data_IF_404873583683
#
_entry.id   IF_404873583683
#
_cell.length_a   1.000
_cell.length_b   1.000
_cell.length_c   1.000
_cell.angle_alpha   90.00
_cell.angle_beta   90.00
_cell.angle_gamma   90.00
#
_symmetry.space_group_name_H-M   'P 1'
#
loop_
_entity.id
_entity.type
_entity.pdbx_description
1 polymer ?
#
# COMPACT_ATOMS: atom_id res chain seq x y z
N UNK A 1 -2.83 19.22 -5.43
CA UNK A 1 -3.14 18.90 -7.39
C UNK A 1 -2.15 19.57 -7.75
N UNK A 2 -1.10 19.51 -8.66
CA UNK A 2 -0.45 20.51 -9.49
C UNK A 2 -0.05 20.13 -10.51
N UNK A 3 -0.23 21.25 -11.58
CA UNK A 3 0.64 20.62 -13.33
C UNK A 3 1.98 21.35 -12.84
N UNK A 4 2.50 19.70 -13.46
CA UNK A 4 4.24 19.64 -13.27
C UNK A 4 4.50 19.09 -14.65
N UNK A 5 5.92 19.68 -14.95
CA UNK A 5 6.34 19.02 -16.00
C UNK A 5 7.51 17.50 -15.45
N UNK A 6 6.98 17.04 -16.47
CA UNK A 6 7.20 15.36 -16.09
C UNK A 6 8.91 15.44 -17.25
N UNK A 7 9.53 14.66 -16.71
CA UNK A 7 11.27 14.61 -17.99
C UNK A 7 11.48 12.99 -17.84
N UNK A 8 11.20 12.66 -19.13
CA UNK A 8 11.49 11.26 -19.19
C UNK A 8 13.24 11.38 -19.02
N UNK A 9 13.58 9.98 -18.45
CA UNK A 9 14.73 9.80 -18.08
C UNK A 9 16.01 9.56 -19.23
N UNK A 10 14.82 8.55 -20.41
CA UNK A 10 15.43 8.69 -22.20
C UNK A 10 15.10 10.40 -22.66
N UNK A 11 16.31 10.43 -22.73
CA UNK A 11 16.44 12.15 -23.15
C UNK A 11 16.25 12.00 -24.84
N UNK A 12 16.37 11.37 -25.61
CA UNK A 12 15.87 10.93 -26.92
C UNK A 12 14.44 11.02 -26.79
N UNK A 13 14.07 10.27 -25.85
CA UNK A 13 12.04 10.65 -25.62
C UNK A 13 11.67 11.43 -26.32
N UNK A 14 10.42 12.27 -26.11
CA UNK A 14 9.96 13.70 -26.18
C UNK A 14 10.60 14.62 -26.59
N UNK A 15 12.36 13.91 -27.12
CA UNK A 15 13.31 15.35 -27.92
C UNK A 15 13.58 16.37 -26.85
N UNK A 16 13.56 15.52 -25.27
CA UNK A 16 13.86 16.50 -24.21
C UNK A 16 12.82 17.26 -23.67
N UNK A 17 11.54 17.32 -24.51
CA UNK A 17 10.37 18.24 -23.53
C UNK A 17 10.19 17.58 -22.45
N UNK A 18 9.52 18.51 -21.36
CA UNK A 18 8.54 17.68 -20.57
C UNK A 18 7.49 17.09 -21.23
N UNK A 19 6.24 16.30 -20.10
CA UNK A 19 5.00 16.15 -20.49
C UNK A 19 4.77 16.76 -19.22
N UNK A 20 3.42 17.71 -19.52
CA UNK A 20 2.94 18.46 -18.64
C UNK A 20 1.88 17.23 -18.09
N UNK A 21 2.13 17.22 -16.58
CA UNK A 21 1.08 16.39 -16.20
C UNK A 21 0.13 16.46 -14.48
N UNK A 22 -0.52 16.36 -14.50
CA UNK A 22 -1.42 16.30 -13.08
C UNK A 22 -0.94 15.26 -12.01
N UNK A 23 -0.04 15.95 -11.00
CA UNK A 23 0.37 15.48 -10.21
C UNK A 23 -0.83 15.52 -8.81
N UNK A 24 -0.76 14.02 -8.13
CA UNK A 24 -1.42 14.47 -6.87
C UNK A 24 -0.18 13.82 -5.51
N UNK A 25 -0.14 14.79 -4.96
CA UNK A 25 0.73 14.42 -3.79
C UNK A 25 0.78 15.01 -2.32
N UNK A 26 0.51 14.57 -1.57
CA UNK A 26 0.36 14.82 0.06
C UNK A 26 1.06 15.86 0.35
N UNK A 27 1.08 17.11 0.88
CA UNK A 27 1.93 17.88 1.60
C UNK A 27 1.76 17.53 3.39
N UNK A 28 3.21 18.02 3.84
CA UNK A 28 3.15 17.77 5.61
C UNK A 28 1.81 18.46 6.12
N UNK A 29 1.27 19.28 5.11
CA UNK A 29 -0.17 19.71 6.00
C UNK A 29 -1.18 19.06 6.24
N UNK A 30 -1.24 18.16 5.11
CA UNK A 30 -2.25 17.13 5.32
C UNK A 30 -2.27 16.18 6.82
N UNK A 31 -3.59 16.21 6.95
CA UNK A 31 -4.32 15.53 8.53
C UNK A 31 -3.50 13.88 8.42
N UNK A 32 -3.43 13.25 7.41
CA UNK A 32 -2.74 11.66 7.75
C UNK A 32 -1.45 11.70 7.12
N UNK A 33 -0.38 12.83 7.25
CA UNK A 33 0.62 12.51 6.92
C UNK A 33 1.58 12.28 8.35
N UNK A 34 1.92 11.25 8.54
CA UNK A 34 2.88 10.82 9.91
C UNK A 34 4.11 11.46 9.69
N UNK A 35 4.39 12.19 8.71
CA UNK A 35 6.04 12.61 8.70
C UNK A 35 6.86 10.79 8.72
N UNK A 36 8.21 11.31 8.50
CA UNK A 36 9.14 10.61 8.41
C UNK A 36 9.55 9.36 9.61
N UNK A 37 9.70 7.90 8.96
CA UNK A 37 9.30 7.26 9.98
C UNK A 37 10.45 5.91 9.94
N UNK A 38 11.06 5.13 11.19
CA UNK A 38 11.88 4.32 10.29
C UNK A 38 11.00 3.36 9.61
N UNK A 39 11.68 2.16 9.02
CA UNK A 39 11.68 1.15 7.94
C UNK A 39 11.22 0.15 8.61
N UNK A 40 11.45 -0.06 9.95
CA UNK A 40 10.91 -0.84 11.04
C UNK A 40 9.99 -0.62 11.45
N UNK A 41 9.36 0.35 11.85
CA UNK A 41 8.39 1.10 12.07
C UNK A 41 6.77 1.19 11.36
N UNK A 42 7.33 1.60 10.07
CA UNK A 42 6.48 1.22 8.70
C UNK A 42 5.76 -0.36 8.32
N UNK A 43 7.24 -0.81 8.51
CA UNK A 43 7.07 -2.34 7.96
C UNK A 43 6.26 -2.96 9.16
N UNK A 44 6.10 -2.64 10.80
CA UNK A 44 5.21 -3.06 11.52
C UNK A 44 3.70 -2.86 11.19
N UNK A 45 3.58 -1.51 11.13
CA UNK A 45 2.32 -0.33 10.56
C UNK A 45 1.97 -1.19 9.35
N UNK A 46 2.61 -1.64 8.02
CA UNK A 46 2.20 -2.33 7.49
C UNK A 46 1.69 -3.46 7.23
N UNK A 47 2.23 -4.70 8.21
CA UNK A 47 2.03 -5.86 8.79
C UNK A 47 0.78 -6.22 9.29
N UNK A 48 0.35 -5.02 10.09
CA UNK A 48 -0.67 -5.20 10.89
C UNK A 48 -2.09 -4.52 10.02
N UNK A 49 -1.77 -3.09 9.50
CA UNK A 49 -2.75 -2.45 8.88
C UNK A 49 -3.86 -3.34 7.99
N UNK A 50 -4.85 -3.39 8.26
CA UNK A 50 -6.19 -3.51 7.31
C UNK A 50 -7.28 -2.06 7.21
N UNK A 51 -7.82 -2.03 6.31
CA UNK A 51 -9.09 -1.19 5.83
C UNK A 51 -10.27 -1.37 5.24
N UNK A 52 -10.86 -0.88 4.50
CA UNK A 52 -12.13 -1.25 3.26
C UNK A 52 -11.28 -2.06 2.22
N UNK A 53 -10.29 -1.74 2.03
CA UNK A 53 -9.45 -2.00 0.79
C UNK A 53 -8.72 -3.31 0.81
N UNK A 54 -8.68 -3.77 1.84
CA UNK A 54 -8.12 -5.04 2.55
C UNK A 54 -6.88 -4.72 3.16
N UNK A 55 -6.44 -5.94 3.45
CA UNK A 55 -4.95 -6.04 4.31
C UNK A 55 -3.84 -4.94 3.25
N UNK A 56 -2.57 -4.05 4.32
CA UNK A 56 -1.87 -2.90 3.38
C UNK A 56 -0.55 -4.20 3.23
N UNK A 57 -0.50 -5.36 3.61
CA UNK A 57 0.52 -6.16 3.01
C UNK A 57 0.08 -6.34 1.47
N UNK A 58 -1.09 -6.21 1.15
CA UNK A 58 -1.98 -6.71 -0.59
C UNK A 58 -0.86 -5.49 -1.05
N UNK A 59 -1.76 -4.28 -0.24
CA UNK A 59 -1.21 -3.07 -1.44
C UNK A 59 0.45 -2.98 -2.19
N UNK A 60 1.38 -3.60 -0.63
CA UNK A 60 2.90 -3.72 -0.78
C UNK A 60 3.09 -4.36 -1.93
N UNK A 61 2.94 -5.28 -1.58
CA UNK A 61 3.74 -7.09 -2.74
C UNK A 61 2.79 -6.89 -3.67
N UNK A 62 1.64 -6.31 -4.10
CA UNK A 62 1.15 -5.97 -5.58
C UNK A 62 1.76 -4.75 -6.12
N UNK A 63 2.58 -3.71 -5.60
CA UNK A 63 3.39 -2.71 -5.94
C UNK A 63 4.76 -3.45 -6.46
N UNK A 64 5.35 -3.77 -5.14
CA UNK A 64 6.75 -5.14 -5.29
C UNK A 64 6.66 -5.84 -7.11
N UNK A 65 5.63 -6.35 -7.13
CA UNK A 65 5.36 -7.30 -8.05
C UNK A 65 5.22 -6.38 -9.45
N UNK A 66 4.60 -5.74 -9.09
CA UNK A 66 4.32 -4.33 -10.42
C UNK A 66 6.13 -3.93 -10.78
N UNK A 67 6.32 -3.54 -9.57
CA UNK A 67 8.02 -2.36 -9.98
C UNK A 67 8.53 -3.88 -10.92
N UNK A 68 9.14 -5.18 -10.11
CA UNK A 68 9.54 -6.18 -10.91
C UNK A 68 9.54 -6.50 -12.44
N UNK A 69 8.04 -6.82 -12.16
CA UNK A 69 7.35 -7.13 -14.35
C UNK A 69 7.64 -6.18 -14.79
N UNK A 70 6.99 -4.94 -14.56
CA UNK A 70 7.03 -3.80 -15.52
C UNK A 70 8.19 -2.74 -15.63
N UNK A 71 9.26 -2.76 -14.44
CA UNK A 71 9.92 -1.63 -14.70
C UNK A 71 11.45 -2.55 -14.26
N UNK A 72 11.74 -3.67 -14.68
CA UNK A 72 12.99 -4.36 -13.99
C UNK A 72 14.12 -3.93 -14.07
N UNK A 73 14.47 -2.81 -15.12
CA UNK A 73 15.67 -1.86 -14.74
C UNK A 73 15.32 -0.97 -14.01
N UNK A 74 14.62 -0.38 -13.18
CA UNK A 74 14.07 0.48 -12.35
C UNK A 74 14.42 -0.05 -11.01
N UNK A 75 15.90 0.79 -10.07
CA UNK A 75 15.80 0.44 -8.74
C UNK A 75 14.95 1.16 -7.52
N UNK A 76 14.18 0.80 -6.84
CA UNK A 76 13.35 1.39 -5.93
C UNK A 76 14.02 0.26 -4.26
N UNK A 77 14.83 0.96 -3.93
CA UNK A 77 15.59 0.48 -2.78
C UNK A 77 15.08 0.62 -1.68
N UNK A 78 14.25 1.45 -1.02
CA UNK A 78 13.07 1.51 0.05
C UNK A 78 11.80 0.72 -0.06
N UNK A 79 11.08 0.48 -1.03
CA UNK A 79 10.11 -0.54 -1.50
C UNK A 79 10.36 -2.11 -0.90
N UNK A 80 11.64 -2.15 -1.78
CA UNK A 80 12.77 -3.17 -1.27
C UNK A 80 12.90 -3.77 0.05
N UNK A 81 13.38 -3.05 0.97
CA UNK A 81 13.42 -2.95 2.09
C UNK A 81 12.26 -3.13 3.42
N UNK A 82 11.16 -2.19 2.61
CA UNK A 82 9.55 -2.50 3.04
C UNK A 82 9.22 -3.84 3.04
N UNK A 83 9.12 -4.44 1.26
CA UNK A 83 8.79 -5.66 1.34
C UNK A 83 9.58 -7.04 2.31
N UNK A 84 11.12 -6.93 2.10
CA UNK A 84 12.12 -7.70 2.72
C UNK A 84 11.61 -7.74 4.76
N UNK A 85 11.28 -6.96 5.25
CA UNK A 85 10.96 -6.04 6.76
C UNK A 85 9.14 -6.96 6.82
N UNK A 86 8.51 -6.41 5.77
CA UNK A 86 6.87 -7.09 6.27
C UNK A 86 7.11 -8.81 6.20
N UNK A 87 7.90 -9.11 4.85
CA UNK A 87 7.66 -10.20 5.01
C UNK A 87 8.14 -11.54 6.03
N UNK A 88 9.35 -10.83 6.34
CA UNK A 88 9.87 -11.03 7.80
C UNK A 88 8.85 -11.32 8.72
N UNK A 89 8.41 -10.28 8.84
CA UNK A 89 7.53 -10.16 10.40
C UNK A 89 6.46 -11.42 10.32
N UNK A 90 5.77 -11.35 8.83
CA UNK A 90 4.62 -12.22 8.56
C UNK A 90 5.07 -13.46 8.27
N UNK A 91 6.46 -14.00 8.69
CA UNK A 91 7.11 -15.17 8.35
C UNK A 91 7.23 -15.54 7.43
N UNK A 92 7.28 -15.12 6.22
CA UNK A 92 7.50 -15.57 4.82
C UNK A 92 8.47 -15.08 4.52
N UNK A 93 9.24 -16.15 3.64
CA UNK A 93 10.80 -15.89 2.69
C UNK A 93 11.13 -14.61 2.45
N UNK A 94 11.78 -13.84 2.60
CA UNK A 94 12.58 -12.45 1.87
C UNK A 94 13.37 -13.02 0.76
N UNK A 95 14.18 -14.08 0.85
CA UNK A 95 15.14 -14.55 -0.29
C UNK A 95 14.77 -14.67 -1.66
N UNK A 96 13.88 -15.27 -1.57
CA UNK A 96 13.36 -15.38 -2.96
C UNK A 96 11.28 -15.61 -2.72
N UNK A 97 11.39 -14.21 -2.82
CA UNK A 97 10.09 -13.90 -2.64
C UNK A 97 9.12 -14.42 -3.80
N UNK A 98 7.94 -14.72 -3.16
CA UNK A 98 6.70 -15.27 -4.42
C UNK A 98 6.14 -14.20 -4.65
N UNK A 99 5.58 -14.06 -5.71
CA UNK A 99 4.73 -12.89 -5.94
C UNK A 99 3.11 -13.07 -4.94
N UNK A 100 2.53 -11.78 -5.03
CA UNK A 100 1.76 -11.33 -4.67
C UNK A 100 0.68 -13.01 -5.22
N UNK A 101 0.26 -13.13 -6.06
CA UNK A 101 -0.35 -14.01 -6.70
C UNK A 101 -0.03 -15.32 -6.23
N UNK A 102 0.65 -15.61 -6.31
CA UNK A 102 1.62 -17.01 -5.97
C UNK A 102 1.33 -17.50 -4.58
N UNK A 103 1.65 -16.73 -3.59
CA UNK A 103 1.77 -16.50 -2.06
C UNK A 103 -0.29 -17.08 -1.91
N UNK A 104 -0.87 -16.06 -2.83
CA UNK A 104 -2.36 -16.37 -2.22
C UNK A 104 -2.75 -18.21 -2.83
N UNK A 105 -1.96 -18.06 -4.14
CA UNK A 105 -1.96 -19.39 -4.23
C UNK A 105 -1.78 -20.83 -3.48
N UNK A 106 -0.41 -20.98 -2.97
CA UNK A 106 0.48 -22.26 -2.34
C UNK A 106 0.88 -21.45 -1.04
N UNK A 107 0.27 -20.55 0.13
CA UNK A 107 0.64 -20.48 0.96
C UNK A 107 -1.03 -20.34 2.02
N UNK A 108 -1.14 -21.12 2.94
CA UNK A 108 -2.04 -20.91 3.70
C UNK A 108 -1.91 -19.74 4.91
N UNK A 109 -1.15 -19.84 5.30
CA UNK A 109 -0.77 -18.40 6.21
C UNK A 109 -0.77 -17.12 5.68
N UNK A 110 -0.43 -16.87 4.55
CA UNK A 110 -0.68 -15.65 3.73
C UNK A 110 -2.13 -15.88 3.58
N UNK A 111 -2.98 -16.34 2.76
CA UNK A 111 -4.37 -16.74 2.87
C UNK A 111 -5.44 -16.52 3.91
N UNK A 112 -4.69 -16.98 5.13
CA UNK A 112 -5.10 -16.18 6.76
C UNK A 112 -5.31 -15.35 6.86
N UNK A 113 -3.60 -14.14 6.60
CA UNK A 113 -3.47 -13.26 7.26
C UNK A 113 -4.63 -12.17 6.08
N UNK A 114 -4.51 -12.14 5.10
CA UNK A 114 -5.53 -11.09 4.30
C UNK A 114 -6.58 -11.85 4.26
N UNK A 115 -6.89 -12.80 4.46
CA UNK A 115 -8.57 -13.62 4.70
C UNK A 115 -9.20 -12.89 5.89
N UNK A 116 -8.62 -12.70 6.83
CA UNK A 116 -8.54 -12.20 8.33
C UNK A 116 -9.78 -10.73 8.47
N UNK A 117 -9.09 -9.91 6.96
CA UNK A 117 -9.00 -8.36 7.15
C UNK A 117 -11.01 -8.27 6.96
N UNK A 118 -11.81 -9.51 5.82
CA UNK A 118 -12.98 -9.15 5.20
C UNK A 118 -13.73 -9.08 6.39
N UNK A 119 -13.73 -10.22 7.27
CA UNK A 119 -14.62 -10.17 8.59
C UNK A 119 -14.79 -9.54 9.59
N UNK A 120 -13.89 -8.84 9.34
CA UNK A 120 -13.60 -7.33 10.58
C UNK A 120 -14.20 -6.15 9.90
N UNK A 121 -13.88 -5.88 8.80
CA UNK A 121 -14.06 -4.77 8.35
C UNK A 121 -16.02 -4.36 8.16
N UNK A 122 -16.72 -6.03 8.36
CA UNK A 122 -17.88 -6.12 7.67
C UNK A 122 -18.40 -5.88 9.11
N UNK A 123 -17.79 -5.85 10.68
CA UNK A 123 -18.06 -5.76 11.73
C UNK A 123 -17.91 -3.85 11.98
N UNK A 124 -17.41 -3.58 11.65
CA UNK A 124 -17.22 -2.29 11.95
C UNK A 124 -17.77 -1.09 11.22
N UNK A 125 -18.03 -1.69 9.76
CA UNK A 125 -19.23 -1.14 9.06
C UNK A 125 -20.28 -0.97 9.73
N UNK A 126 -20.97 -2.02 10.24
CA UNK A 126 -22.15 -2.59 11.53
C UNK A 126 -22.21 -1.60 12.17
N UNK A 127 -20.96 -1.67 13.11
CA UNK A 127 -20.83 -0.34 14.30
C UNK A 127 -20.95 1.18 13.98
N UNK A 128 -20.78 1.36 12.89
CA UNK A 128 -20.38 2.53 12.23
C UNK A 128 -21.57 3.46 12.00
N UNK A 129 -22.53 2.33 11.17
CA UNK A 129 -24.30 2.74 10.92
C UNK A 129 -25.04 2.52 11.85
N UNK A 130 -24.83 1.83 13.00
CA UNK A 130 -25.72 1.90 14.30
C UNK A 130 -25.28 3.10 15.21
N UNK A 131 -23.85 3.60 15.03
CA UNK A 131 -23.70 5.10 16.09
C UNK A 131 -24.07 6.40 14.94
N UNK A 132 -24.33 5.99 13.54
CA UNK A 132 -25.23 6.91 13.07
C UNK A 132 -26.42 7.45 12.69
N UNK A 133 -26.81 6.33 13.24
CA UNK A 133 -28.58 5.60 13.39
C UNK A 133 -28.60 6.68 14.67
N UNK A 134 -28.09 6.11 16.09
CA UNK A 134 -28.40 6.75 17.16
C UNK A 134 -28.10 8.14 17.21
N UNK A 135 -27.32 8.59 16.92
CA UNK A 135 -26.76 10.31 16.45
C UNK A 135 -28.23 10.85 15.81
N UNK A 136 -28.83 10.16 15.06
CA UNK A 136 -30.10 11.13 13.62
C UNK A 136 -30.95 10.92 15.14
N UNK A 137 -31.44 9.72 15.52
CA UNK A 137 -32.59 9.64 16.43
C UNK A 137 -32.70 10.63 18.00
N UNK A 138 -31.64 11.09 17.94
CA UNK A 138 -31.29 11.88 19.08
C UNK A 138 -31.80 13.74 19.26
N UNK A 139 -32.15 14.08 17.48
CA UNK A 139 -32.01 15.09 17.31
C UNK A 139 -33.78 15.31 16.45
N UNK A 140 -34.38 14.56 17.10
CA UNK A 140 -36.03 14.99 16.61
C UNK A 140 -36.72 15.14 17.89
#
# INVERSE_FOLDING_TARGET
MKMLPVYSKDSAAFHGKPIPAIIYYATPHNPNYTGDEGEEKIAKIIATSHGVSGHNIEYLFRLVDFMRESLPNESEPHLYTLDSLVRTKVGLCCKTPLSWRLLLQCDDRFRRIVGSGKENVRRTLSSEDEQKKSSMAVCT
#
